data_IF_904024792872
#
_entry.id   IF_904024792872
#
_cell.length_a   1.000
_cell.length_b   1.000
_cell.length_c   1.000
_cell.angle_alpha   90.00
_cell.angle_beta   90.00
_cell.angle_gamma   90.00
#
_symmetry.space_group_name_H-M   'P 1'
#
loop_
_entity.id
_entity.type
_entity.pdbx_description
1 polymer ?
#
# COMPACT_ATOMS: atom_id res chain seq x y z
N UNK A 1 -2.89 -12.89 21.01
CA UNK A 1 -1.96 -11.88 20.06
C UNK A 1 -2.56 -11.59 19.02
N UNK A 2 -2.79 -9.75 19.31
CA UNK A 2 -3.39 -9.14 18.34
C UNK A 2 -2.60 -9.36 17.20
N UNK A 3 -2.57 -9.36 15.78
CA UNK A 3 -1.35 -9.09 14.66
C UNK A 3 -2.01 -7.64 14.49
N UNK A 4 -1.48 -6.86 14.60
CA UNK A 4 -1.41 -5.12 14.63
C UNK A 4 -1.48 -4.93 13.38
N UNK A 5 -1.94 -5.04 12.40
CA UNK A 5 -1.79 -4.81 11.21
C UNK A 5 -2.36 -3.89 10.56
N UNK A 6 -1.72 -3.32 9.93
CA UNK A 6 -1.88 -1.27 9.86
C UNK A 6 -3.04 -1.99 8.65
N UNK A 7 -4.18 -1.24 8.46
CA UNK A 7 -5.27 -1.27 8.27
C UNK A 7 -4.85 -1.32 6.20
N UNK A 8 -4.04 -0.11 5.86
CA UNK A 8 -3.95 0.50 4.91
C UNK A 8 -2.82 -0.86 3.97
N UNK A 9 -2.01 -1.75 4.63
CA UNK A 9 -1.12 -2.72 4.21
C UNK A 9 -2.40 -4.04 4.32
N UNK A 10 -3.23 -4.10 5.15
CA UNK A 10 -4.24 -5.28 4.54
C UNK A 10 -5.05 -4.97 3.33
N UNK A 11 -5.62 -3.64 3.02
CA UNK A 11 -6.40 -3.19 2.06
C UNK A 11 -5.54 -3.34 1.34
N UNK A 12 -4.23 -3.09 0.69
CA UNK A 12 -2.93 -2.72 -0.14
C UNK A 12 -3.21 -4.88 -0.71
N UNK A 13 -2.76 -5.54 0.26
CA UNK A 13 -2.90 -6.73 0.03
C UNK A 13 -3.96 -7.53 -0.43
N UNK A 14 -5.26 -7.18 -0.41
CA UNK A 14 -6.62 -7.79 -0.46
C UNK A 14 -6.66 -7.01 -2.06
N UNK A 15 -6.52 -5.73 -2.47
CA UNK A 15 -6.47 -5.10 -3.74
C UNK A 15 -5.64 -6.02 -4.41
N UNK A 16 -4.42 -5.94 -4.32
CA UNK A 16 -3.20 -6.67 -4.83
C UNK A 16 -3.40 -8.27 -5.19
N UNK A 17 -3.47 -9.09 -4.19
CA UNK A 17 -3.64 -10.02 -4.19
C UNK A 17 -5.05 -10.38 -5.08
N UNK A 18 -5.99 -10.28 -4.69
CA UNK A 18 -7.20 -10.81 -5.39
C UNK A 18 -7.56 -9.90 -6.42
N UNK A 19 -7.47 -9.06 -6.44
CA UNK A 19 -8.14 -8.07 -7.87
C UNK A 19 -6.93 -7.48 -8.63
N UNK A 20 -5.83 -8.01 -8.99
CA UNK A 20 -4.86 -7.89 -9.85
C UNK A 20 -4.90 -8.86 -11.28
N UNK A 21 -5.64 -9.53 -10.87
CA UNK A 21 -5.29 -10.27 -11.79
C UNK A 21 -7.16 -10.41 -12.59
N UNK A 22 -7.96 -10.13 -11.74
CA UNK A 22 -9.24 -9.89 -12.46
C UNK A 22 -9.79 -8.55 -13.20
N UNK A 23 -9.11 -7.47 -12.68
CA UNK A 23 -9.25 -5.62 -13.05
C UNK A 23 -10.46 -5.33 -12.43
N UNK A 24 -11.07 -5.95 -11.63
CA UNK A 24 -12.08 -5.90 -10.29
C UNK A 24 -11.97 -4.91 -9.65
N UNK A 25 -13.29 -4.04 -9.18
CA UNK A 25 -13.70 -3.30 -8.35
C UNK A 25 -14.35 -4.10 -7.14
N UNK A 26 -13.91 -3.83 -5.91
CA UNK A 26 -14.75 -4.36 -4.20
C UNK A 26 -15.64 -3.69 -3.76
N UNK A 27 -16.51 -3.89 -3.79
CA UNK A 27 -17.55 -3.44 -2.88
C UNK A 27 -16.85 -3.26 -1.54
N UNK A 28 -16.87 -2.02 -0.91
CA UNK A 28 -16.28 -1.38 0.17
C UNK A 28 -17.39 -2.21 1.34
N UNK A 29 -18.32 -2.76 1.16
CA UNK A 29 -18.82 -3.42 2.83
C UNK A 29 -18.57 -4.62 2.93
N UNK A 30 -17.67 -5.59 1.42
CA UNK A 30 -16.70 -6.52 1.05
C UNK A 30 -15.46 -6.52 1.66
N UNK A 31 -14.87 -5.19 1.95
CA UNK A 31 -13.85 -4.98 2.65
C UNK A 31 -14.21 -4.55 3.91
N UNK A 32 -15.14 -4.25 4.30
CA UNK A 32 -15.35 -4.04 6.02
C UNK A 32 -15.48 -5.35 6.19
N UNK A 33 -16.26 -5.88 5.66
CA UNK A 33 -16.34 -7.17 6.50
C UNK A 33 -15.10 -8.06 6.12
N UNK A 34 -14.42 -8.36 5.13
CA UNK A 34 -12.90 -8.82 5.65
C UNK A 34 -12.17 -8.58 6.42
N UNK A 35 -12.06 -7.27 6.57
CA UNK A 35 -11.06 -6.85 7.25
C UNK A 35 -11.37 -6.81 8.66
N UNK A 36 -12.71 -6.82 9.21
CA UNK A 36 -13.84 -6.90 10.52
C UNK A 36 -12.99 -8.13 10.56
N UNK A 37 -12.93 -9.54 10.16
CA UNK A 37 -12.38 -10.79 11.15
C UNK A 37 -11.30 -10.66 11.27
N UNK A 38 -9.92 -9.69 10.98
CA UNK A 38 -8.99 -9.31 11.38
C UNK A 38 -8.86 -8.21 12.41
N UNK A 39 -10.15 -7.82 12.86
CA UNK A 39 -10.22 -7.26 14.04
C UNK A 39 -10.36 -4.94 13.84
N UNK A 40 -10.24 -4.94 12.46
CA UNK A 40 -10.26 -4.02 11.90
C UNK A 40 -11.81 -2.99 11.95
N UNK A 41 -11.96 -1.93 12.45
CA UNK A 41 -13.33 -1.10 12.90
C UNK A 41 -13.55 -1.23 11.13
N UNK A 42 -14.97 -0.97 10.88
CA UNK A 42 -15.46 -0.15 10.09
C UNK A 42 -14.98 1.34 9.49
N UNK A 43 -14.98 2.44 10.48
CA UNK A 43 -14.47 3.64 10.71
C UNK A 43 -13.36 3.56 10.50
N UNK A 44 -11.88 2.99 10.69
CA UNK A 44 -10.62 2.67 10.46
C UNK A 44 -10.77 2.04 8.89
N UNK A 45 -11.67 0.81 8.17
CA UNK A 45 -11.44 1.09 6.82
C UNK A 45 -11.70 2.38 6.46
N UNK A 46 -12.85 3.02 6.10
CA UNK A 46 -13.61 3.95 5.55
C UNK A 46 -12.31 5.33 5.93
N UNK A 47 -11.79 5.33 6.95
CA UNK A 47 -10.60 6.70 6.95
C UNK A 47 -9.54 5.94 6.22
N UNK A 48 -9.15 4.87 6.37
CA UNK A 48 -8.09 4.41 5.66
C UNK A 48 -8.17 4.75 3.89
N UNK A 49 -9.22 4.18 3.80
CA UNK A 49 -9.75 4.31 1.52
C UNK A 49 -9.56 5.91 1.55
N UNK A 50 -10.64 6.69 2.41
CA UNK A 50 -10.17 7.97 2.04
C UNK A 50 -9.08 8.66 1.87
N UNK A 51 -7.92 7.98 3.06
CA UNK A 51 -6.92 8.37 3.22
C UNK A 51 -6.02 8.09 1.71
N UNK A 52 -6.16 6.75 1.06
CA UNK A 52 -5.27 6.24 0.15
C UNK A 52 -6.02 6.60 -1.10
N UNK A 53 -7.21 7.23 -1.24
CA UNK A 53 -7.66 8.23 -2.70
C UNK A 53 -7.17 9.28 -2.80
N UNK A 54 -7.26 9.95 -1.42
CA UNK A 54 -6.74 11.55 -1.64
C UNK A 54 -5.12 11.11 -1.88
N UNK A 55 -4.45 10.36 -1.74
CA UNK A 55 -3.21 10.04 -2.07
C UNK A 55 -2.63 9.17 -3.77
N UNK A 56 -4.10 8.88 -4.24
CA UNK A 56 -4.25 8.16 -5.68
C UNK A 56 -3.46 6.77 -5.69
N UNK A 57 -3.54 6.27 -4.50
CA UNK A 57 -3.45 4.93 -5.04
C UNK A 57 -4.45 3.97 -4.60
N UNK A 58 -6.04 4.80 -4.66
CA UNK A 58 -7.36 3.63 -4.58
C UNK A 58 -7.80 4.67 -5.11
N UNK A 59 -8.94 4.17 -6.30
CA UNK A 59 -10.07 4.67 -6.87
C UNK A 59 -11.52 4.56 -6.42
N UNK A 60 -12.37 5.18 -6.24
CA UNK A 60 -14.03 4.75 -6.09
C UNK A 60 -14.90 5.42 -6.85
N UNK A 61 -15.77 4.78 -7.51
CA UNK A 61 -16.85 4.46 -8.34
C UNK A 61 -18.31 4.07 -7.76
N UNK A 62 -19.44 5.31 -7.55
CA UNK A 62 -20.40 4.69 -6.88
C UNK A 62 -21.40 4.63 -8.18
N UNK A 63 -21.85 3.03 -7.82
CA UNK A 63 -23.07 2.27 -8.30
C UNK A 63 -24.28 1.96 -7.55
N UNK A 64 -25.15 3.26 -7.76
CA UNK A 64 -26.69 3.20 -6.62
C UNK A 64 -25.90 3.82 -5.29
N UNK A 65 -26.41 2.96 -4.06
CA UNK A 65 -25.97 3.00 -3.01
C UNK A 65 -24.41 2.80 -2.62
N UNK A 66 -23.78 1.83 -3.20
CA UNK A 66 -22.85 1.01 -3.30
C UNK A 66 -21.48 1.77 -3.60
N UNK A 67 -20.57 2.21 -3.07
CA UNK A 67 -19.30 2.44 -3.29
C UNK A 67 -18.29 1.21 -3.32
N UNK A 68 -17.68 1.29 -4.93
CA UNK A 68 -16.76 0.18 -4.98
C UNK A 68 -15.23 1.01 -5.67
N UNK A 69 -14.28 0.57 -4.89
CA UNK A 69 -12.92 0.57 -4.97
C UNK A 69 -11.71 -0.12 -5.71
N UNK A 70 -11.17 0.37 -6.38
CA UNK A 70 -10.20 -0.38 -7.30
C UNK A 70 -8.95 0.26 -6.85
N UNK A 71 -7.63 0.00 -7.59
CA UNK A 71 -5.97 0.68 -7.31
C UNK A 71 -6.14 1.28 -8.33
N UNK A 72 -5.40 2.26 -8.24
CA UNK A 72 -5.04 3.52 -9.97
C UNK A 72 -4.12 2.44 -10.46
N UNK A 73 -3.94 3.19 -11.35
CA UNK A 73 -2.29 2.98 -11.92
C UNK A 73 -1.31 3.21 -10.74
N UNK A 74 -1.05 4.07 -10.35
CA UNK A 74 -0.04 4.53 -9.40
C UNK A 74 0.08 3.10 -8.16
N UNK A 75 -1.10 2.74 -7.53
CA UNK A 75 -1.08 1.79 -6.51
C UNK A 75 -0.79 0.05 -7.59
N UNK A 76 -0.77 -0.02 -8.71
CA UNK A 76 -1.09 -1.30 -9.33
C UNK A 76 0.96 -1.42 -9.64
N UNK A 77 1.41 -0.17 -9.85
CA UNK A 77 2.90 0.17 -9.79
C UNK A 77 3.09 -0.49 -8.07
N UNK A 78 2.80 0.05 -7.08
CA UNK A 78 3.27 -0.24 -6.03
C UNK A 78 3.34 -1.48 -5.88
N UNK A 79 2.50 -2.02 -5.82
CA UNK A 79 1.74 -3.50 -5.70
C UNK A 79 3.31 -4.22 -6.29
N UNK A 80 3.28 -3.80 -7.61
CA UNK A 80 3.91 -4.98 -8.22
C UNK A 80 5.49 -4.45 -8.00
N UNK A 81 5.91 -3.68 -7.30
CA UNK A 81 7.51 -3.44 -6.65
C UNK A 81 7.48 -4.06 -5.58
N UNK A 82 6.31 -4.34 -4.77
CA UNK A 82 6.26 -4.95 -3.62
C UNK A 82 6.54 -6.26 -3.65
N UNK A 83 5.29 -7.20 -4.53
CA UNK A 83 5.62 -8.71 -4.85
C UNK A 83 6.95 -9.13 -5.45
N UNK A 84 7.53 -7.98 -6.38
CA UNK A 84 8.64 -8.12 -7.08
C UNK A 84 9.66 -8.56 -6.17
N UNK A 85 9.32 -7.99 -4.81
CA UNK A 85 10.17 -7.83 -3.57
C UNK A 85 10.51 -9.05 -3.02
N UNK A 86 9.08 -9.23 -2.47
CA UNK A 86 8.59 -10.25 -1.88
C UNK A 86 9.03 -11.94 -2.20
N UNK A 87 8.48 -12.15 -3.84
CA UNK A 87 8.58 -13.39 -4.56
C UNK A 87 9.60 -13.44 -5.56
N UNK A 88 10.47 -12.24 -5.77
CA UNK A 88 11.91 -12.44 -6.66
C UNK A 88 13.14 -12.13 -5.96
N UNK A 89 13.22 -12.68 -4.61
CA UNK A 89 14.72 -12.73 -3.72
C UNK A 89 15.11 -13.41 -4.57
N UNK A 90 15.73 -13.08 -6.05
CA UNK A 90 17.20 -13.65 -7.00
C UNK A 90 18.19 -13.71 -5.46
N UNK A 91 18.50 -14.96 -4.92
CA UNK A 91 19.88 -14.79 -4.54
C UNK A 91 21.00 -14.37 -5.40
N UNK A 92 21.25 -13.11 -5.07
CA UNK A 92 21.98 -12.21 -5.50
C UNK A 92 23.50 -12.49 -5.12
N UNK A 93 24.42 -13.14 -5.26
CA UNK A 93 25.33 -13.44 -4.92
C UNK A 93 26.07 -11.98 -4.46
N UNK A 94 26.28 -11.14 -3.35
CA UNK A 94 26.88 -10.15 -3.37
C UNK A 94 28.30 -9.91 -4.58
N UNK A 95 27.64 -8.51 -5.48
CA UNK A 95 28.75 -7.90 -6.11
C UNK A 95 29.92 -7.64 -6.19
N UNK A 96 30.08 -7.62 -4.21
CA UNK A 96 31.35 -6.53 -3.87
C UNK A 96 31.40 -5.03 -3.42
N UNK A 97 29.96 -4.38 -4.54
CA UNK A 97 30.28 -3.41 -4.01
C UNK A 97 29.05 -2.46 -2.99
N UNK A 98 29.47 -1.55 -2.48
CA UNK A 98 28.53 -1.08 -1.59
C UNK A 98 28.16 -0.04 -2.17
N UNK A 99 26.77 0.41 -2.06
CA UNK A 99 25.87 1.70 -2.28
C UNK A 99 25.44 1.91 -1.36
N UNK A 100 26.18 3.55 -1.62
CA UNK A 100 25.74 4.56 -0.29
C UNK A 100 25.12 5.59 -0.92
N UNK A 101 23.85 6.33 -0.22
CA UNK A 101 23.00 6.95 -0.22
C UNK A 101 23.58 8.22 0.89
N UNK A 102 24.02 9.47 0.19
CA UNK A 102 24.23 10.18 1.39
C UNK A 102 23.16 11.39 0.59
N UNK A 103 22.54 12.08 1.75
CA UNK A 103 21.86 13.32 1.43
C UNK A 103 21.59 14.58 2.77
N UNK A 104 21.43 15.62 2.31
CA UNK A 104 21.73 16.79 3.34
C UNK A 104 19.76 17.49 2.91
N UNK A 105 18.71 17.36 3.94
CA UNK A 105 17.80 18.11 3.70
C UNK A 105 17.24 19.42 4.60
N UNK A 106 17.38 20.52 4.26
CA UNK A 106 17.13 21.72 5.41
C UNK A 106 15.84 21.66 6.09
N UNK A 107 15.56 21.55 7.46
CA UNK A 107 15.19 21.74 8.34
C UNK A 107 13.44 21.86 8.28
N UNK A 108 13.65 22.92 7.42
CA UNK A 108 12.24 23.10 7.24
C UNK A 108 11.70 22.46 6.19
N UNK A 109 12.08 21.18 5.85
CA UNK A 109 11.46 20.54 4.63
C UNK A 109 11.58 19.02 5.48
N UNK A 110 11.09 18.95 6.63
CA UNK A 110 11.18 18.00 7.42
C UNK A 110 10.40 17.09 6.94
N UNK A 111 9.02 17.09 6.23
CA UNK A 111 7.88 16.29 6.17
C UNK A 111 8.12 15.51 4.27
N UNK A 112 9.21 16.10 3.77
CA UNK A 112 10.30 15.49 2.85
C UNK A 112 11.09 14.24 3.27
N UNK A 113 12.08 15.07 3.95
CA UNK A 113 13.00 14.14 5.22
C UNK A 113 12.72 12.65 4.92
N UNK A 114 11.37 13.09 5.82
CA UNK A 114 10.56 11.55 6.39
C UNK A 114 10.00 11.00 5.12
N UNK A 115 9.45 11.46 4.11
CA UNK A 115 8.87 10.64 3.31
C UNK A 115 10.07 9.76 2.36
N UNK A 116 10.98 10.41 1.89
CA UNK A 116 12.36 10.35 1.59
C UNK A 116 12.84 8.94 2.59
N UNK A 117 13.24 9.23 3.99
CA UNK A 117 13.72 8.01 4.46
C UNK A 117 12.61 6.72 4.59
N UNK A 118 11.59 6.84 4.77
CA UNK A 118 10.29 5.69 4.32
C UNK A 118 10.68 5.10 2.58
N UNK A 119 10.80 5.83 1.92
CA UNK A 119 11.33 5.37 0.58
C UNK A 119 12.36 4.50 0.30
N UNK A 120 12.97 4.95 0.59
CA UNK A 120 14.56 4.52 0.87
C UNK A 120 14.27 3.02 1.49
N UNK A 121 13.70 3.30 2.97
CA UNK A 121 13.99 2.15 3.57
C UNK A 121 12.83 0.77 2.85
N UNK A 122 11.91 1.32 2.15
CA UNK A 122 10.97 0.68 1.05
C UNK A 122 11.86 0.02 0.16
N UNK A 123 12.80 0.72 -0.27
CA UNK A 123 13.84 0.65 -1.25
C UNK A 123 15.00 -0.65 -1.12
N UNK A 124 15.05 -1.02 0.47
CA UNK A 124 15.71 -1.60 0.88
C UNK A 124 17.39 -1.28 1.49
N UNK A 125 17.36 0.03 1.42
CA UNK A 125 18.52 1.14 2.14
C UNK A 125 17.97 1.39 3.56
#
# INVERSE_FOLDING_TARGET
MGFNMRPSSAIFTILGEHLRHLGMEIWVGTLIRCLGQLGVSEGAVRVTLSRMSQQGWVESRKIGQKSFYRLTEKGQKRIAEGLRRVYHQKETTWDGQWRIVMYTIPESLKDIKEQLRKELTWTGF
#
